data_IF_877874383020
#
_entry.id   IF_877874383020
#
_cell.length_a   1.000
_cell.length_b   1.000
_cell.length_c   1.000
_cell.angle_alpha   90.00
_cell.angle_beta   90.00
_cell.angle_gamma   90.00
#
_symmetry.space_group_name_H-M   'P 1'
#
loop_
_entity.id
_entity.type
_entity.pdbx_description
1 polymer ?
#
# COMPACT_ATOMS: atom_id res chain seq x y z
N UNK A 1 11.11 18.31 -17.99
CA UNK A 1 11.31 16.84 -17.97
C UNK A 1 12.17 16.37 -17.08
N UNK A 2 13.33 16.69 -16.75
CA UNK A 2 14.31 15.90 -15.96
C UNK A 2 13.85 15.69 -14.42
N UNK A 3 13.01 16.59 -13.91
CA UNK A 3 12.48 16.56 -12.55
C UNK A 3 11.31 15.36 -12.20
N UNK A 4 11.02 15.32 -13.38
CA UNK A 4 9.90 14.19 -13.49
C UNK A 4 10.46 12.60 -13.40
N UNK A 5 11.51 12.62 -14.35
CA UNK A 5 12.34 11.57 -14.23
C UNK A 5 12.96 11.20 -12.84
N UNK A 6 13.42 12.32 -12.23
CA UNK A 6 13.87 11.71 -11.22
C UNK A 6 13.06 11.33 -10.20
N UNK A 7 11.66 12.03 -9.72
CA UNK A 7 10.93 11.71 -9.13
C UNK A 7 10.51 9.92 -9.62
N UNK A 8 10.05 9.77 -10.89
CA UNK A 8 9.98 8.54 -11.36
C UNK A 8 10.82 7.25 -10.64
N UNK A 9 12.08 7.65 -10.96
CA UNK A 9 13.50 6.59 -10.41
C UNK A 9 13.17 6.56 -8.93
N UNK A 10 13.35 7.96 -8.02
CA UNK A 10 12.82 7.61 -6.83
C UNK A 10 11.54 6.64 -6.30
N UNK A 11 10.77 6.87 -7.06
CA UNK A 11 9.19 6.00 -6.83
C UNK A 11 10.05 4.64 -7.29
N UNK A 12 10.60 4.17 -8.17
CA UNK A 12 11.21 3.12 -8.61
C UNK A 12 11.82 2.67 -7.64
N UNK A 13 13.32 3.05 -6.87
CA UNK A 13 13.68 2.64 -5.52
C UNK A 13 12.83 2.43 -4.63
N UNK A 14 11.98 3.09 -4.19
CA UNK A 14 11.00 2.67 -2.93
C UNK A 14 10.51 1.35 -3.29
N UNK A 15 9.99 1.16 -4.28
CA UNK A 15 9.10 -0.01 -4.41
C UNK A 15 9.91 -1.50 -4.78
N UNK A 16 11.36 -0.99 -5.13
CA UNK A 16 11.95 -2.15 -5.15
C UNK A 16 12.69 -2.67 -3.46
N UNK A 17 12.36 -1.05 -2.58
CA UNK A 17 12.80 -1.63 -1.36
C UNK A 17 11.98 -2.06 -1.05
N UNK A 18 10.28 -1.87 -0.94
CA UNK A 18 9.16 -2.60 -0.26
C UNK A 18 9.48 -3.97 -0.29
N UNK A 19 9.22 -4.08 -1.98
CA UNK A 19 9.10 -5.55 -2.63
C UNK A 19 10.44 -6.57 -1.77
N UNK A 20 11.55 -6.06 -1.63
CA UNK A 20 12.65 -6.68 -1.01
C UNK A 20 12.44 -6.77 0.66
N UNK A 21 11.92 -5.81 1.22
CA UNK A 21 11.33 -5.90 2.43
C UNK A 21 10.15 -7.37 2.69
N UNK A 22 9.54 -6.91 1.56
CA UNK A 22 8.25 -8.11 1.69
C UNK A 22 8.88 -9.74 1.28
N UNK A 23 10.04 -9.74 0.50
CA UNK A 23 10.39 -10.70 0.49
C UNK A 23 11.56 -11.64 1.46
N UNK A 24 11.89 -10.57 1.92
CA UNK A 24 12.76 -10.96 3.19
C UNK A 24 12.01 -11.33 4.54
N UNK A 25 10.76 -10.99 4.66
CA UNK A 25 9.87 -10.75 5.75
C UNK A 25 8.91 -12.67 5.12
N UNK A 26 8.81 -12.91 3.69
CA UNK A 26 8.27 -14.50 3.74
C UNK A 26 9.73 -15.07 3.67
N UNK A 27 10.97 -14.93 3.35
CA UNK A 27 11.82 -15.80 4.08
C UNK A 27 12.26 -15.93 5.38
N UNK A 28 11.94 -14.88 6.02
CA UNK A 28 12.01 -15.48 7.32
C UNK A 28 10.92 -16.20 8.29
N UNK A 29 9.43 -15.80 7.88
CA UNK A 29 8.25 -17.02 8.46
C UNK A 29 8.45 -18.32 8.11
N UNK A 30 8.94 -18.28 7.21
CA UNK A 30 9.57 -20.08 6.09
C UNK A 30 10.56 -20.26 6.94
N UNK A 31 11.34 -19.79 7.61
CA UNK A 31 12.75 -20.35 8.34
C UNK A 31 11.56 -20.69 9.33
N UNK A 32 11.49 -19.66 10.43
CA UNK A 32 11.22 -19.84 11.62
C UNK A 32 9.54 -20.68 11.51
N UNK A 33 8.96 -20.90 10.57
CA UNK A 33 7.74 -21.86 10.67
C UNK A 33 8.29 -23.12 10.30
N UNK A 34 9.66 -23.88 9.10
CA UNK A 34 10.27 -24.60 9.49
C UNK A 34 11.24 -25.13 10.35
N UNK A 35 11.49 -24.32 11.44
CA UNK A 35 11.95 -23.97 12.47
C UNK A 35 11.24 -24.74 13.75
N UNK A 36 9.91 -24.94 13.31
CA UNK A 36 8.63 -25.16 14.32
C UNK A 36 8.85 -23.73 15.89
N UNK A 37 9.21 -22.89 15.51
CA UNK A 37 9.01 -21.54 16.16
C UNK A 37 7.75 -20.89 15.98
N UNK A 38 6.88 -21.07 15.50
CA UNK A 38 5.99 -20.43 14.74
C UNK A 38 4.86 -21.27 14.33
N UNK A 39 3.69 -21.63 14.73
CA UNK A 39 2.25 -22.32 14.68
C UNK A 39 1.60 -21.80 13.72
N UNK A 40 1.73 -21.67 12.38
CA UNK A 40 0.48 -21.19 11.41
C UNK A 40 1.03 -21.31 10.33
N UNK A 41 -0.12 -21.47 8.86
CA UNK A 41 0.32 -21.59 7.44
C UNK A 41 1.01 -20.07 6.99
N UNK A 42 1.98 -20.26 6.73
CA UNK A 42 2.41 -19.06 5.77
C UNK A 42 1.63 -18.53 5.09
N UNK A 43 0.75 -17.70 4.81
CA UNK A 43 0.06 -17.05 3.40
C UNK A 43 0.93 -16.47 2.30
N UNK A 44 1.56 -17.49 2.08
CA UNK A 44 2.25 -17.27 0.78
C UNK A 44 1.80 -16.52 -0.49
N UNK A 45 0.35 -16.97 -0.84
CA UNK A 45 -0.34 -15.93 -1.67
C UNK A 45 -0.31 -14.37 -1.54
N UNK A 46 -0.67 -14.26 -0.30
CA UNK A 46 -0.41 -12.66 0.21
C UNK A 46 1.01 -12.11 0.05
N UNK A 47 2.00 -12.46 -0.28
CA UNK A 47 3.03 -12.19 -0.06
C UNK A 47 3.61 -12.04 -1.71
N UNK A 48 3.31 -13.18 -2.31
CA UNK A 48 3.70 -12.75 -3.35
C UNK A 48 2.65 -12.21 -4.90
N UNK A 49 1.32 -12.16 -4.23
CA UNK A 49 0.45 -11.15 -5.00
C UNK A 49 0.83 -10.00 -4.55
N UNK A 50 1.42 -9.83 -3.28
CA UNK A 50 2.07 -8.31 -3.31
C UNK A 50 3.15 -8.23 -3.78
N UNK A 51 4.48 -9.03 -4.19
CA UNK A 51 5.32 -8.31 -4.92
C UNK A 51 5.12 -8.72 -6.49
N UNK A 52 4.00 -9.19 -6.57
CA UNK A 52 3.52 -8.86 -8.12
C UNK A 52 2.90 -8.10 -8.41
N UNK A 53 2.55 -7.55 -7.79
CA UNK A 53 1.70 -6.02 -8.05
C UNK A 53 3.15 -5.37 -7.83
N UNK A 54 3.71 -4.90 -6.87
CA UNK A 54 5.16 -4.12 -6.87
C UNK A 54 5.87 -4.03 -8.08
N UNK A 55 5.94 -5.04 -8.49
CA UNK A 55 6.88 -5.66 -10.43
C UNK A 55 5.81 -5.13 -10.87
N UNK A 56 4.93 -5.04 -11.29
CA UNK A 56 3.92 -4.30 -12.79
C UNK A 56 3.90 -3.38 -12.53
N UNK A 57 4.03 -2.55 -11.29
CA UNK A 57 3.88 -1.13 -11.24
C UNK A 57 5.35 -0.34 -11.41
N UNK A 58 6.47 -1.29 -10.92
CA UNK A 58 8.02 -0.96 -11.48
C UNK A 58 8.01 -1.26 -12.88
N UNK A 59 7.44 -1.95 -13.53
CA UNK A 59 7.67 -2.16 -15.32
C UNK A 59 7.20 -1.37 -15.81
N UNK A 60 6.11 -0.84 -15.32
CA UNK A 60 5.32 0.58 -15.98
C UNK A 60 5.90 1.60 -15.78
N UNK A 61 6.44 1.88 -14.67
CA UNK A 61 7.50 2.96 -14.21
C UNK A 61 9.10 3.13 -15.21
N UNK A 62 9.43 2.06 -15.11
CA UNK A 62 10.69 1.75 -15.75
C UNK A 62 10.20 2.13 -17.76
N UNK A 63 9.32 1.50 -18.23
CA UNK A 63 8.44 2.05 -19.41
C UNK A 63 8.90 3.53 -19.21
N UNK A 64 8.04 4.17 -18.44
CA UNK A 64 7.84 5.53 -18.45
C UNK A 64 9.29 6.26 -18.70
N UNK A 65 10.49 5.81 -17.85
CA UNK A 65 11.37 6.17 -17.85
C UNK A 65 12.38 6.19 -18.78
N UNK A 66 12.28 5.13 -20.06
CA UNK A 66 12.79 4.87 -21.06
C UNK A 66 12.27 5.76 -22.30
N UNK A 67 11.43 6.16 -22.40
CA UNK A 67 10.42 6.79 -23.37
C UNK A 67 9.87 7.95 -23.15
N UNK A 68 10.31 8.92 -23.78
CA UNK A 68 9.95 10.23 -23.34
C UNK A 68 8.82 10.78 -23.83
N UNK A 69 8.06 10.43 -24.96
CA UNK A 69 6.23 10.02 -25.26
C UNK A 69 5.63 9.84 -23.78
N UNK A 70 6.14 8.66 -23.62
CA UNK A 70 5.21 7.64 -22.19
C UNK A 70 5.49 8.69 -21.04
N UNK A 71 6.82 9.45 -20.71
CA UNK A 71 7.04 10.63 -19.74
C UNK A 71 6.63 11.40 -19.54
N UNK A 72 6.48 12.17 -21.06
CA UNK A 72 5.46 12.99 -21.35
C UNK A 72 3.80 12.95 -20.85
N UNK A 73 3.23 11.73 -21.03
CA UNK A 73 2.20 11.75 -21.10
C UNK A 73 2.35 11.41 -19.51
N UNK A 74 2.72 11.00 -19.13
CA UNK A 74 2.83 10.31 -17.13
C UNK A 74 2.85 12.10 -16.79
N UNK A 75 3.46 12.93 -17.26
CA UNK A 75 3.70 14.35 -16.55
C UNK A 75 2.06 14.68 -17.08
N UNK A 76 1.74 14.63 -17.84
CA UNK A 76 0.02 15.64 -18.11
C UNK A 76 -0.49 15.26 -17.58
N UNK A 77 -0.67 13.16 -17.21
CA UNK A 77 -1.64 12.96 -16.52
C UNK A 77 -1.70 13.13 -14.79
N UNK A 78 -0.03 13.81 -14.00
CA UNK A 78 -0.18 14.12 -12.89
C UNK A 78 -0.29 15.46 -12.48
N UNK A 79 -0.19 16.28 -13.67
CA UNK A 79 0.05 18.07 -13.84
C UNK A 79 -1.44 18.37 -13.79
N UNK A 80 -2.43 17.64 -14.70
CA UNK A 80 -3.96 17.93 -15.21
C UNK A 80 -4.08 18.03 -13.20
N UNK A 81 -5.16 19.37 -12.75
CA UNK A 81 -5.82 19.94 -11.90
C UNK A 81 -6.73 18.91 -11.30
N UNK A 82 -7.92 18.49 -12.91
CA UNK A 82 -8.58 16.93 -12.91
C UNK A 82 -8.43 16.38 -12.27
N UNK A 83 -7.16 15.52 -12.68
CA UNK A 83 -7.15 14.40 -12.43
C UNK A 83 -6.04 14.55 -10.65
N UNK A 84 -5.58 15.66 -10.45
CA UNK A 84 -5.57 15.72 -8.68
C UNK A 84 -6.65 15.34 -7.66
N UNK A 85 -8.05 16.58 -8.72
CA UNK A 85 -9.55 16.39 -7.64
C UNK A 85 -9.74 15.55 -7.80
N UNK A 86 -10.42 14.52 -8.57
CA UNK A 86 -10.45 13.45 -8.71
C UNK A 86 -10.38 12.28 -7.73
N UNK A 87 -8.45 11.87 -7.77
CA UNK A 87 -7.82 11.68 -7.16
C UNK A 87 -7.75 11.54 -5.61
N UNK A 88 -8.23 12.86 -5.12
CA UNK A 88 -8.15 13.85 -4.15
C UNK A 88 -10.00 13.21 -3.36
N UNK A 89 -10.73 13.23 -4.00
CA UNK A 89 -12.04 12.98 -3.96
C UNK A 89 -12.08 11.65 -3.90
N UNK A 90 -11.73 10.69 -4.45
CA UNK A 90 -11.41 9.07 -4.63
C UNK A 90 -10.53 9.47 -2.97
N UNK A 91 -9.39 9.75 -2.75
CA UNK A 91 -8.63 9.04 -1.51
C UNK A 91 -9.45 9.61 -0.73
N UNK A 92 -10.13 10.35 -0.76
CA UNK A 92 -11.36 10.72 0.92
C UNK A 92 -12.31 9.86 1.19
N UNK A 93 -12.72 9.48 -0.32
CA UNK A 93 -13.82 8.13 -0.31
C UNK A 93 -13.52 6.78 0.30
N UNK A 94 -12.65 6.44 -0.50
CA UNK A 94 -12.18 5.05 0.07
C UNK A 94 -11.12 5.42 1.10
N UNK A 95 -11.32 6.12 1.94
CA UNK A 95 -10.71 6.23 3.32
C UNK A 95 -11.74 5.84 4.11
N UNK A 96 -12.61 6.45 3.81
CA UNK A 96 -13.99 6.62 5.11
C UNK A 96 -14.75 5.34 4.57
N UNK A 97 -14.88 4.68 3.26
CA UNK A 97 -15.10 3.49 2.68
C UNK A 97 -14.23 1.87 3.42
N UNK A 98 -12.50 2.63 3.39
CA UNK A 98 -11.67 1.41 3.98
C UNK A 98 -12.17 1.09 5.39
N UNK A 99 -12.61 2.10 6.33
CA UNK A 99 -12.68 2.30 7.81
C UNK A 99 -14.32 1.54 8.30
N UNK A 100 -15.52 1.67 7.36
CA UNK A 100 -16.85 1.20 6.96
C UNK A 100 -16.26 -0.24 6.86
N UNK A 101 -15.86 -0.57 5.73
CA UNK A 101 -15.88 -2.28 5.86
C UNK A 101 -14.98 -3.08 6.69
N UNK A 102 -13.70 -2.22 7.77
CA UNK A 102 -13.15 -2.56 8.57
C UNK A 102 -14.17 -2.60 9.51
N UNK A 103 -14.99 -1.31 10.24
CA UNK A 103 -16.06 -1.79 11.10
C UNK A 103 -17.24 -3.24 11.10
N UNK A 104 -17.51 -2.73 9.82
CA UNK A 104 -18.63 -4.46 9.86
C UNK A 104 -17.81 -5.79 9.80
N UNK A 105 -16.66 -5.58 9.10
CA UNK A 105 -15.74 -7.00 9.24
C UNK A 105 -15.59 -7.43 10.56
N UNK A 106 -14.94 -6.52 11.52
CA UNK A 106 -14.86 -6.55 13.16
C UNK A 106 -16.47 -6.81 13.50
N UNK A 107 -17.28 -6.08 13.71
CA UNK A 107 -18.56 -6.69 14.16
C UNK A 107 -18.88 -8.20 13.49
N UNK A 108 -18.93 -8.42 12.56
CA UNK A 108 -19.28 -9.81 11.73
C UNK A 108 -18.02 -11.09 12.77
N UNK A 109 -16.97 -10.57 13.20
CA UNK A 109 -15.72 -11.18 13.33
C UNK A 109 -16.03 -11.75 14.78
N UNK A 110 -17.55 -10.62 15.54
CA UNK A 110 -17.21 -11.39 16.85
C UNK A 110 -17.82 -12.31 17.59
N UNK A 111 -18.90 -12.78 16.30
CA UNK A 111 -19.75 -13.47 16.29
C UNK A 111 -18.95 -15.13 15.97
N UNK A 112 -18.02 -14.90 15.05
CA UNK A 112 -17.07 -15.85 14.75
C UNK A 112 -16.11 -16.50 15.69
N UNK A 113 -14.77 -15.34 15.66
CA UNK A 113 -14.18 -15.73 16.98
C UNK A 113 -13.65 -14.33 17.18
N UNK A 114 -13.08 -14.54 18.98
CA UNK A 114 -12.55 -13.61 19.98
C UNK A 114 -11.29 -13.19 19.33
N UNK A 115 -10.41 -13.70 18.83
CA UNK A 115 -8.96 -13.56 17.98
C UNK A 115 -9.22 -12.97 16.96
N UNK A 116 -9.96 -12.90 16.21
CA UNK A 116 -10.33 -12.80 14.81
C UNK A 116 -10.39 -11.17 15.46
N UNK A 117 -12.05 -11.11 15.94
CA UNK A 117 -12.61 -9.76 16.49
C UNK A 117 -11.45 -8.49 16.89
N UNK A 118 -10.56 -9.47 17.91
CA UNK A 118 -9.52 -8.20 18.53
C UNK A 118 -8.29 -8.10 17.27
N UNK A 119 -7.65 -8.83 16.47
CA UNK A 119 -6.65 -8.53 15.32
C UNK A 119 -7.40 -7.25 14.53
N UNK A 120 -9.07 -7.64 14.04
CA UNK A 120 -9.55 -6.38 12.93
C UNK A 120 -9.74 -5.16 14.18
N UNK A 121 -10.01 -4.96 15.09
CA UNK A 121 -10.06 -3.96 15.90
C UNK A 121 -8.75 -3.52 16.16
N UNK A 122 -7.73 -4.36 16.37
CA UNK A 122 -6.71 -3.58 16.34
C UNK A 122 -5.79 -2.92 14.95
N UNK A 123 -6.29 -3.82 14.03
CA UNK A 123 -5.79 -2.85 12.59
C UNK A 123 -6.74 -1.72 12.24
N UNK A 124 -8.00 -1.47 12.47
CA UNK A 124 -8.97 -0.76 12.74
C UNK A 124 -8.01 0.78 13.02
N UNK A 125 -7.70 -0.22 14.67
CA UNK A 125 -7.42 1.38 15.55
C UNK A 125 -5.73 1.96 15.07
N UNK A 126 -4.84 0.98 14.53
CA UNK A 126 -3.68 1.49 13.97
C UNK A 126 -3.81 2.21 12.42
N UNK A 127 -5.16 1.67 11.76
CA UNK A 127 -5.41 2.57 10.79
C UNK A 127 -6.22 4.07 10.94
N UNK A 128 -6.73 4.01 12.09
CA UNK A 128 -7.92 5.34 12.73
C UNK A 128 -6.20 6.24 13.11
N UNK A 129 -5.52 6.08 13.70
CA UNK A 129 -4.09 6.72 13.94
C UNK A 129 -3.22 7.33 12.85
N UNK A 130 -3.33 6.10 12.32
CA UNK A 130 -2.48 6.74 10.66
C UNK A 130 -3.13 7.76 10.08
N UNK A 131 -4.84 7.72 10.00
CA UNK A 131 -5.47 8.74 9.19
C UNK A 131 -5.83 10.09 9.80
N UNK A 132 -5.83 10.01 11.57
CA UNK A 132 -5.75 11.51 12.07
C UNK A 132 -4.39 12.04 12.41
N UNK A 133 -3.26 11.48 12.13
CA UNK A 133 -1.77 11.80 12.45
C UNK A 133 -1.42 12.13 11.10
N UNK A 134 -1.81 11.72 9.50
CA UNK A 134 -1.86 12.61 8.36
C UNK A 134 -2.74 13.75 8.36
N UNK A 135 -3.65 13.44 8.93
CA UNK A 135 -4.90 14.73 9.05
C UNK A 135 -3.72 16.05 9.86
N UNK A 136 -3.55 15.74 10.85
CA UNK A 136 -2.66 16.69 11.32
C UNK A 136 -1.58 17.31 11.15
N UNK A 137 -1.50 16.28 10.09
CA UNK A 137 0.21 16.69 10.08
C UNK A 137 0.02 17.35 8.36
N UNK A 138 -0.99 17.06 7.62
CA UNK A 138 -1.31 18.14 6.37
C UNK A 138 -2.32 19.30 6.76
N UNK A 139 -2.58 19.22 8.22
CA UNK A 139 -3.41 20.32 8.23
C UNK A 139 -2.64 21.28 8.93
N UNK A 140 -1.24 21.32 9.40
CA UNK A 140 0.07 22.33 9.68
C UNK A 140 0.97 22.46 8.65
N UNK A 141 0.98 21.78 7.79
CA UNK A 141 1.95 21.95 6.50
C UNK A 141 1.40 22.82 4.96
N UNK A 142 -0.11 22.50 5.18
CA UNK A 142 -0.61 23.34 4.11
C UNK A 142 -1.50 24.53 5.00
#
# INVERSE_FOLDING_TARGET
MENCRKKLKTKIVIYWILAALLLIALVVLQVLEGQGVLKGETNFGFFVGGITVLIMNILTMRKAVKDDTALKQWYVRNTDERTIAVQRKAGNFTSLFTLFVLGVSTIAASYINTTVYWTLGAAMGVYIIIYLGSLVYFNKKM
#
